data_IF_805274114948
#
_entry.id   IF_805274114948
#
_cell.length_a   1.000
_cell.length_b   1.000
_cell.length_c   1.000
_cell.angle_alpha   90.00
_cell.angle_beta   90.00
_cell.angle_gamma   90.00
#
_symmetry.space_group_name_H-M   'P 1'
#
loop_
_entity.id
_entity.type
_entity.pdbx_description
1 polymer ?
#
# COMPACT_ATOMS: atom_id res chain seq x y z
N UNK A 1 24.84 10.99 -1.33
CA UNK A 1 23.54 10.10 -0.88
C UNK A 1 22.29 10.73 -1.38
N UNK A 2 21.31 9.65 -1.67
CA UNK A 2 20.32 10.37 -1.70
C UNK A 2 19.59 11.14 -0.84
N UNK A 3 18.99 11.78 -0.70
CA UNK A 3 17.64 12.88 0.07
C UNK A 3 17.26 11.67 1.09
N UNK A 4 16.71 11.75 2.34
CA UNK A 4 15.31 10.87 3.32
C UNK A 4 14.53 11.41 2.44
N UNK A 5 13.46 10.05 2.61
CA UNK A 5 11.82 11.14 2.34
C UNK A 5 11.54 11.90 2.98
N UNK A 6 10.55 12.16 2.54
CA UNK A 6 9.92 13.71 3.60
C UNK A 6 8.47 13.33 3.24
N UNK A 7 7.61 14.01 4.43
CA UNK A 7 6.29 14.31 4.30
C UNK A 7 6.00 15.03 3.30
N UNK A 8 4.84 15.03 2.80
CA UNK A 8 4.41 15.50 1.26
C UNK A 8 5.18 15.84 0.40
N UNK A 9 6.18 14.82 0.55
CA UNK A 9 7.26 14.52 -1.11
C UNK A 9 6.46 13.58 -1.63
N UNK A 10 6.75 13.01 -2.93
CA UNK A 10 6.56 11.83 -3.86
C UNK A 10 7.07 10.61 -3.18
N UNK A 11 6.84 9.23 -3.29
CA UNK A 11 7.64 8.79 -2.51
C UNK A 11 8.84 8.42 -4.06
N UNK A 12 9.67 8.14 -3.20
CA UNK A 12 11.17 7.61 -4.09
C UNK A 12 10.85 6.51 -4.53
N UNK A 13 11.50 6.50 -6.30
CA UNK A 13 11.48 5.63 -6.81
C UNK A 13 10.12 4.83 -6.99
N UNK A 14 8.81 5.53 -6.95
CA UNK A 14 7.59 4.64 -6.96
C UNK A 14 7.55 3.85 -7.73
N UNK A 15 8.18 4.42 -9.21
CA UNK A 15 7.82 3.53 -10.60
C UNK A 15 8.41 2.17 -10.53
N UNK A 16 9.38 2.10 -9.73
CA UNK A 16 10.12 0.80 -8.87
C UNK A 16 9.62 -0.10 -8.08
N UNK A 17 8.90 0.47 -7.53
CA UNK A 17 7.94 -0.19 -6.44
C UNK A 17 8.14 -1.85 -6.20
N UNK A 18 8.16 -2.62 -5.83
CA UNK A 18 8.07 -4.28 -5.17
C UNK A 18 7.22 -4.72 -4.00
N UNK A 19 7.33 -6.16 -4.34
CA UNK A 19 6.48 -6.71 -3.46
C UNK A 19 4.99 -6.74 -3.48
N UNK A 20 4.74 -5.86 -3.80
CA UNK A 20 2.69 -5.77 -4.10
C UNK A 20 2.62 -6.59 -4.42
N UNK A 21 2.00 -7.19 -5.37
CA UNK A 21 1.37 -8.65 -5.73
C UNK A 21 1.93 -9.86 -4.23
N UNK A 22 3.00 -10.06 -4.04
CA UNK A 22 3.62 -10.80 -2.81
C UNK A 22 2.66 -10.62 -1.96
N UNK A 23 2.82 -9.14 -1.68
CA UNK A 23 1.52 -8.92 -0.14
C UNK A 23 0.58 -8.89 -0.51
N UNK A 24 -0.36 -8.41 -1.24
CA UNK A 24 -1.26 -8.39 -1.83
C UNK A 24 -1.87 -10.05 -1.54
N UNK A 25 -0.94 -10.80 -1.97
CA UNK A 25 -1.65 -12.24 -2.12
C UNK A 25 -1.64 -13.47 -0.78
N UNK A 26 -0.46 -13.08 -0.15
CA UNK A 26 0.01 -13.69 1.18
C UNK A 26 -0.32 -13.18 2.19
N UNK A 27 -0.87 -11.99 2.74
CA UNK A 27 -1.19 -10.95 3.76
C UNK A 27 -2.48 -9.94 3.15
N UNK A 28 -2.56 -9.10 2.90
CA UNK A 28 -3.44 -7.64 2.34
C UNK A 28 -4.64 -8.53 2.03
N UNK A 29 -4.88 -9.66 1.33
CA UNK A 29 -6.48 -10.24 0.78
C UNK A 29 -6.14 -11.68 1.25
N UNK A 30 -5.31 -12.15 1.81
CA UNK A 30 -5.51 -13.76 2.30
C UNK A 30 -6.55 -13.82 3.47
N UNK A 31 -7.46 -13.81 3.63
CA UNK A 31 -8.48 -13.99 4.62
C UNK A 31 -8.21 -14.75 5.66
N UNK A 32 -7.16 -16.25 5.56
CA UNK A 32 -6.78 -17.02 6.35
C UNK A 32 -5.80 -16.64 6.87
N UNK A 33 -5.08 -15.37 6.75
CA UNK A 33 -3.87 -15.17 7.29
C UNK A 33 -4.04 -14.53 8.66
N UNK A 34 -3.32 -14.56 9.79
CA UNK A 34 -3.45 -14.13 11.26
C UNK A 34 -3.50 -13.06 11.16
N UNK A 35 -2.42 -11.84 10.97
CA UNK A 35 -3.09 -10.59 10.50
C UNK A 35 -3.25 -10.34 9.65
N UNK A 36 -3.31 -11.13 8.46
CA UNK A 36 -3.35 -10.10 7.17
C UNK A 36 -5.25 -10.87 7.25
N UNK A 37 -5.79 -11.29 7.76
CA UNK A 37 -7.04 -11.56 7.26
C UNK A 37 -8.30 -10.44 8.00
N UNK A 38 -7.66 -10.09 8.79
CA UNK A 38 -8.77 -8.33 9.38
C UNK A 38 -8.69 -7.78 8.13
N UNK A 39 -7.57 -7.48 7.45
CA UNK A 39 -7.04 -6.18 6.05
C UNK A 39 -8.08 -6.77 5.10
N UNK A 40 -8.06 -8.31 4.74
CA UNK A 40 -8.48 -9.00 3.68
C UNK A 40 -10.19 -8.51 3.57
N UNK A 41 -10.63 -8.61 5.08
CA UNK A 41 -11.79 -8.78 5.57
C UNK A 41 -12.68 -7.06 5.19
N UNK A 42 -11.84 -6.20 5.63
CA UNK A 42 -11.94 -4.74 5.46
C UNK A 42 -11.67 -4.19 4.06
N UNK A 43 -10.98 -4.90 2.93
CA UNK A 43 -10.95 -4.94 2.09
C UNK A 43 -12.38 -4.84 0.99
N UNK A 44 -12.93 -6.57 1.26
CA UNK A 44 -14.18 -6.51 0.79
C UNK A 44 -15.43 -6.01 1.48
N UNK A 45 -15.36 -6.02 2.76
CA UNK A 45 -16.47 -5.19 3.04
C UNK A 45 -16.54 -3.10 2.94
N UNK A 46 -15.17 -2.99 2.64
CA UNK A 46 -15.65 -1.36 2.15
C UNK A 46 -15.70 -1.39 0.93
N UNK A 47 -14.96 -2.14 -0.07
CA UNK A 47 -14.39 -1.59 -2.05
C UNK A 47 -14.82 -3.19 -2.24
N UNK A 48 -15.29 -4.28 -1.72
CA UNK A 48 -15.78 -5.03 -2.75
C UNK A 48 -14.43 -5.96 -3.27
N UNK A 49 -13.07 -5.62 -2.79
CA UNK A 49 -12.12 -5.99 -3.49
C UNK A 49 -11.60 -7.57 -2.70
N UNK A 50 -12.07 -8.71 -3.37
CA UNK A 50 -11.23 -9.65 -2.56
C UNK A 50 -10.02 -10.74 -3.60
N UNK A 51 -9.43 -11.32 -2.89
CA UNK A 51 -8.40 -12.05 -3.84
C UNK A 51 -8.29 -12.51 -5.76
N UNK A 52 -9.76 -12.39 -5.70
CA UNK A 52 -10.36 -12.54 -7.00
C UNK A 52 -10.04 -10.94 -7.78
N UNK A 53 -9.70 -9.96 -7.22
CA UNK A 53 -9.56 -8.56 -7.97
C UNK A 53 -8.12 -8.15 -7.26
N UNK A 54 -7.20 -8.87 -7.03
CA UNK A 54 -5.59 -8.71 -6.99
C UNK A 54 -5.44 -7.51 -8.18
N UNK A 55 -5.47 -8.08 -9.70
CA UNK A 55 -5.01 -7.45 -10.73
C UNK A 55 -5.65 -5.82 -10.07
N UNK A 56 -6.34 -5.84 -10.12
CA UNK A 56 -7.18 -4.28 -9.81
C UNK A 56 -7.06 -3.78 -9.00
N UNK A 57 -6.53 -4.23 -7.43
CA UNK A 57 -5.55 -3.39 -6.39
C UNK A 57 -4.23 -2.82 -7.00
N UNK A 58 -3.75 -4.16 -6.88
CA UNK A 58 -2.31 -3.80 -7.90
C UNK A 58 -2.12 -2.70 -8.70
N UNK A 59 -3.06 -2.56 -9.81
CA UNK A 59 -3.00 -1.47 -10.70
C UNK A 59 -3.60 -0.20 -10.02
N UNK A 60 -4.26 -0.46 -9.37
CA UNK A 60 -4.52 1.33 -8.23
C UNK A 60 -3.32 1.35 -7.83
N UNK A 61 -2.47 0.59 -6.89
CA UNK A 61 -1.28 1.20 -6.11
C UNK A 61 -0.59 1.38 -6.94
N UNK A 62 0.05 0.58 -8.09
CA UNK A 62 1.37 1.49 -8.60
C UNK A 62 0.87 2.76 -9.43
N UNK A 63 -0.45 3.04 -9.53
CA UNK A 63 -0.72 4.37 -10.47
C UNK A 63 -0.93 5.20 -9.38
N UNK A 64 -1.65 5.01 -8.17
CA UNK A 64 -1.89 5.60 -6.99
C UNK A 64 -0.63 6.60 -6.57
N UNK A 65 0.44 5.82 -5.99
CA UNK A 65 1.50 5.97 -5.36
C UNK A 65 2.57 7.11 -6.41
N UNK A 66 2.54 7.03 -7.46
CA UNK A 66 3.18 7.94 -8.55
C UNK A 66 2.70 9.57 -8.11
N UNK A 67 1.26 9.63 -7.91
CA UNK A 67 0.75 10.60 -7.61
C UNK A 67 0.62 11.23 -6.23
N UNK A 68 0.41 10.43 -5.39
CA UNK A 68 0.04 10.49 -3.71
C UNK A 68 1.40 10.71 -3.04
N UNK A 69 1.44 11.88 -2.21
CA UNK A 69 2.25 11.86 -1.12
C UNK A 69 2.42 11.41 0.08
N UNK A 70 3.86 11.24 0.28
CA UNK A 70 4.09 10.65 1.54
C UNK A 70 3.01 11.20 2.78
N UNK A 71 2.36 11.04 3.51
CA UNK A 71 2.04 11.50 4.82
C UNK A 71 2.00 11.32 5.68
N UNK A 72 3.13 10.05 6.10
CA UNK A 72 3.93 9.51 7.46
C UNK A 72 5.87 9.17 7.25
N UNK A 73 6.55 9.58 7.70
CA UNK A 73 7.78 9.08 7.87
C UNK A 73 8.36 8.48 9.34
N UNK A 74 8.47 7.04 9.29
CA UNK A 74 9.23 6.46 10.26
C UNK A 74 10.40 6.34 10.07
N UNK A 75 11.34 6.44 11.06
CA UNK A 75 12.60 6.40 11.18
C UNK A 75 13.16 5.07 12.29
N UNK A 76 13.47 3.56 11.34
CA UNK A 76 13.56 2.37 12.43
C UNK A 76 14.76 2.71 12.06
N UNK A 77 15.67 3.00 13.27
CA UNK A 77 17.36 3.04 12.78
C UNK A 77 17.46 1.74 14.07
N UNK A 78 18.62 0.70 13.21
CA UNK A 78 19.34 0.92 11.86
C UNK A 78 18.66 0.30 10.90
N UNK A 79 17.37 0.00 10.95
CA UNK A 79 16.58 -0.72 10.02
C UNK A 79 16.37 -0.02 8.85
N UNK A 80 15.97 1.57 8.85
CA UNK A 80 15.95 1.86 7.02
C UNK A 80 14.79 2.94 7.97
N UNK A 81 13.96 3.16 6.81
CA UNK A 81 12.69 4.22 6.49
C UNK A 81 11.70 3.87 6.17
N UNK A 82 10.11 3.46 6.59
CA UNK A 82 8.92 3.50 6.51
C UNK A 82 8.23 4.64 6.01
N UNK A 83 7.60 4.84 4.86
CA UNK A 83 6.86 5.62 4.40
C UNK A 83 5.38 5.20 4.54
N UNK A 84 4.65 6.23 4.82
CA UNK A 84 3.21 5.83 4.29
C UNK A 84 2.99 6.26 3.55
N UNK A 85 1.67 5.91 2.56
CA UNK A 85 1.25 6.99 1.69
C UNK A 85 -0.21 6.31 1.62
N UNK A 86 -1.44 7.07 2.27
CA UNK A 86 -2.64 7.25 1.60
C UNK A 86 -3.44 7.00 0.61
N UNK A 87 -3.36 6.14 -0.33
CA UNK A 87 -4.28 6.39 -1.63
C UNK A 87 -5.58 6.10 -1.88
N UNK A 88 -6.47 7.01 -2.62
CA UNK A 88 -7.95 6.84 -2.65
C UNK A 88 -8.09 5.67 -4.13
N UNK A 89 -8.66 4.75 -3.62
CA UNK A 89 -9.42 3.79 -4.29
C UNK A 89 -10.57 3.31 -4.53
N UNK A 90 -11.29 3.33 -5.23
CA UNK A 90 -12.40 3.47 -5.96
C UNK A 90 -13.39 1.93 -5.77
N UNK A 91 -13.49 1.25 -5.13
CA UNK A 91 -14.79 -0.05 -4.99
C UNK A 91 -15.04 -0.52 -6.10
N UNK A 92 -15.35 -1.68 -5.95
CA UNK A 92 -15.92 -2.88 -7.06
C UNK A 92 -16.69 -3.49 -7.15
N UNK A 93 -17.74 -3.86 -8.17
CA UNK A 93 -18.87 -5.03 -7.98
C UNK A 93 -19.87 -3.88 -7.13
N UNK A 94 -21.12 -4.64 -6.09
CA UNK A 94 -21.59 -3.90 -5.09
C UNK A 94 -20.96 -2.81 -4.36
N UNK A 95 -19.67 -2.21 -4.42
CA UNK A 95 -19.11 -1.16 -3.76
C UNK A 95 -18.58 0.14 -4.92
N UNK A 96 -19.01 -0.02 -6.16
CA UNK A 96 -18.22 0.34 -7.18
C UNK A 96 -18.25 2.19 -7.16
N UNK A 97 -20.26 2.81 -6.38
CA UNK A 97 -20.03 3.84 -5.96
C UNK A 97 -19.33 4.33 -4.82
N UNK A 98 -18.34 3.51 -4.16
CA UNK A 98 -17.70 3.89 -3.20
C UNK A 98 -16.14 4.29 -3.20
N UNK A 99 -15.40 4.61 -2.93
CA UNK A 99 -14.47 4.95 -2.47
C UNK A 99 -13.64 4.95 -0.91
N UNK A 100 -12.43 4.52 -0.95
CA UNK A 100 -11.94 4.81 0.86
C UNK A 100 -10.45 5.13 0.57
N UNK A 101 -9.45 5.46 1.56
CA UNK A 101 -8.39 5.28 1.54
C UNK A 101 -8.07 4.35 1.79
N UNK A 102 -6.76 3.83 1.02
CA UNK A 102 -6.10 2.64 1.59
C UNK A 102 -4.98 2.98 1.76
N UNK A 103 -4.25 2.78 3.18
CA UNK A 103 -2.92 3.09 3.92
C UNK A 103 -2.06 2.10 2.71
N UNK A 104 -0.98 2.15 2.56
CA UNK A 104 -0.05 1.88 1.88
C UNK A 104 1.34 2.10 2.97
N UNK A 105 2.06 0.91 3.33
CA UNK A 105 3.76 0.95 4.08
C UNK A 105 4.27 1.14 3.62
N UNK A 106 5.71 1.52 2.95
CA UNK A 106 6.73 1.31 1.89
C UNK A 106 7.64 1.26 3.14
N UNK A 107 8.78 0.13 2.88
CA UNK A 107 10.00 0.19 3.45
C UNK A 107 11.24 0.70 2.46
N UNK A 108 12.32 1.38 3.05
CA UNK A 108 13.62 1.69 2.01
C UNK A 108 14.22 1.02 3.00
N UNK A 109 15.06 -0.53 2.94
CA UNK A 109 15.76 -1.31 3.42
C UNK A 109 17.06 -0.68 3.57
N UNK A 110 17.61 0.08 2.35
CA UNK A 110 18.72 0.67 2.52
C UNK A 110 18.39 2.36 1.40
N UNK A 111 19.40 2.85 1.72
CA UNK A 111 19.19 4.28 1.07
C UNK A 111 19.40 4.05 -0.38
N UNK A 112 18.05 4.58 -1.32
CA UNK A 112 18.66 4.82 -2.71
C UNK A 112 17.85 3.56 -3.49
N UNK A 113 17.45 2.68 -2.80
CA UNK A 113 16.77 1.56 -2.71
C UNK A 113 15.46 1.61 -3.42
N UNK A 114 14.23 1.07 -4.27
CA UNK A 114 13.61 1.02 -4.64
C UNK A 114 12.08 0.83 -3.38
N UNK A 115 11.18 1.13 -3.21
CA UNK A 115 10.05 0.94 -2.01
C UNK A 115 9.43 -0.38 -1.96
N UNK A 116 9.27 -1.30 -0.59
CA UNK A 116 9.16 -2.46 -0.78
C UNK A 116 7.78 -2.45 0.12
N UNK A 117 6.74 -3.19 -0.34
CA UNK A 117 5.33 -3.01 0.28
C UNK A 117 5.20 -3.68 1.51
N UNK A 118 5.09 -3.02 2.69
CA UNK A 118 5.19 -4.02 4.18
C UNK A 118 3.65 -4.12 4.23
N UNK A 119 2.67 -3.35 4.27
CA UNK A 119 1.47 -3.41 3.97
C UNK A 119 0.28 -2.81 3.36
N UNK A 120 -0.51 -3.13 3.05
CA UNK A 120 -1.91 -2.29 2.55
C UNK A 120 -2.84 -2.59 3.12
N UNK A 121 -3.49 -1.60 3.74
CA UNK A 121 -5.35 -1.94 4.53
C UNK A 121 -5.99 -0.77 3.95
N UNK A 122 -7.70 -0.94 3.91
CA UNK A 122 -8.39 0.34 3.58
C UNK A 122 -8.79 0.78 5.19
N UNK A 123 -8.79 2.18 5.04
CA UNK A 123 -9.15 3.02 5.68
C UNK A 123 -10.57 3.28 6.21
N UNK A 124 -10.87 3.06 7.52
CA UNK A 124 -12.36 3.27 7.91
C UNK A 124 -12.73 4.74 8.08
#
# INVERSE_FOLDING_TARGET
MPPSPSVGELLPRAAEAFGVRYKLQTYSLDPTHEYGGPKARGFERILGIAIEAIDYLEAQIAARILETPICAVRHNEPYGIKCTVDISVRGIGAKANRSAYVRTVWAFDHPGNPPRLVTAYPRA
#
